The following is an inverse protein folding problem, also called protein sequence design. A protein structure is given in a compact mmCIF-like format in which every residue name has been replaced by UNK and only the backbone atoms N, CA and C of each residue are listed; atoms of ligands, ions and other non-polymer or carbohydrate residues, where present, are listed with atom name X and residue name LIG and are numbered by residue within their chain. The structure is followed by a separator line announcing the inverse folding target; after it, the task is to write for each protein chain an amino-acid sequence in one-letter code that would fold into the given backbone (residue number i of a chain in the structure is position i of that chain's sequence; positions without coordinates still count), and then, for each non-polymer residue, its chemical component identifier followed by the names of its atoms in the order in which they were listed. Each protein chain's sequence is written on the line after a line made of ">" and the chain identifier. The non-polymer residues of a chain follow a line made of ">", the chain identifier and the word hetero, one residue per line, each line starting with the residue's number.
data_IF_177298503370
#
_entry.id   IF_177298503370
#
_cell.length_a   1.000
_cell.length_b   1.000
_cell.length_c   1.000
_cell.angle_alpha   90.00
_cell.angle_beta   90.00
_cell.angle_gamma   90.00
#
_symmetry.space_group_name_H-M   'P 1'
#
loop_
_entity.id
_entity.type
_entity.pdbx_description
1 polymer ?
#
# COMPACT_ATOMS: atom_id res chain seq x y z
N UNK A 1 -29.58 27.33 15.16
CA UNK A 1 -27.90 27.43 15.39
C UNK A 1 -27.72 25.48 15.18
N UNK A 2 -27.07 24.99 14.10
CA UNK A 2 -26.96 24.05 13.42
C UNK A 2 -25.61 23.05 15.05
N UNK A 3 -25.81 22.33 15.10
CA UNK A 3 -24.94 21.76 16.30
C UNK A 3 -24.33 20.96 15.51
N UNK A 4 -22.59 21.41 15.35
CA UNK A 4 -21.59 20.42 14.99
C UNK A 4 -21.40 19.37 15.62
N UNK A 5 -21.96 18.24 14.30
CA UNK A 5 -21.94 16.67 14.84
C UNK A 5 -19.88 17.13 14.69
N UNK A 6 -19.39 16.68 15.95
CA UNK A 6 -17.98 16.19 16.33
C UNK A 6 -17.46 14.81 16.06
N UNK A 7 -17.12 14.45 15.19
CA UNK A 7 -16.90 12.81 15.08
C UNK A 7 -15.83 12.63 15.14
N UNK A 8 -15.29 11.60 16.24
CA UNK A 8 -14.11 11.71 16.92
C UNK A 8 -13.63 9.95 16.30
N UNK A 9 -12.20 10.08 15.69
CA UNK A 9 -12.10 8.86 15.36
C UNK A 9 -10.64 8.80 16.16
N UNK A 10 -10.06 7.27 16.18
CA UNK A 10 -9.22 6.62 17.06
C UNK A 10 -7.41 6.76 16.23
N UNK A 11 -8.20 6.99 14.98
CA UNK A 11 -6.34 7.21 14.25
C UNK A 11 -7.35 8.42 12.61
N UNK A 12 -5.74 9.40 12.73
CA UNK A 12 -6.36 10.04 11.74
C UNK A 12 -4.81 9.80 10.64
N UNK A 13 -5.23 9.75 9.08
CA UNK A 13 -3.62 8.75 8.62
C UNK A 13 -3.85 10.54 7.79
N UNK A 14 -2.99 11.06 7.28
CA UNK A 14 -2.31 12.07 6.25
C UNK A 14 -2.19 11.49 5.30
N UNK A 15 -2.91 11.40 4.51
CA UNK A 15 -2.64 11.21 2.71
C UNK A 15 -2.70 9.16 2.48
N UNK A 16 -3.25 9.77 1.86
CA UNK A 16 -4.28 8.48 0.71
C UNK A 16 -3.74 8.10 -0.30
N UNK A 17 -2.06 7.73 -0.12
CA UNK A 17 -1.20 6.92 -1.19
C UNK A 17 -1.32 5.06 -0.62
N UNK A 18 0.05 5.06 -0.87
CA UNK A 18 0.64 3.42 -1.05
C UNK A 18 0.23 3.23 0.97
N UNK A 19 1.27 3.65 1.14
CA UNK A 19 1.37 3.13 2.82
C UNK A 19 0.17 3.55 3.41
N UNK A 20 -0.47 4.86 3.48
CA UNK A 20 -1.51 5.64 4.00
C UNK A 20 -2.50 4.23 4.07
N UNK A 21 -3.10 4.10 2.65
CA UNK A 21 -4.36 2.74 2.74
C UNK A 21 -3.97 1.43 3.05
N UNK A 22 -2.58 1.21 3.30
CA UNK A 22 -1.73 -0.55 3.85
C UNK A 22 -1.85 -0.16 5.22
N UNK A 23 -1.59 0.88 5.70
CA UNK A 23 -2.39 1.36 7.64
C UNK A 23 -3.25 1.16 7.49
N UNK A 24 -4.40 1.67 7.19
CA UNK A 24 -5.82 1.92 7.16
C UNK A 24 -6.33 0.20 7.03
N UNK A 25 -6.00 -0.37 6.13
CA UNK A 25 -6.33 -1.56 5.91
C UNK A 25 -6.15 -3.13 7.08
N UNK A 26 -4.76 -2.30 7.61
CA UNK A 26 -4.34 -3.09 9.08
C UNK A 26 -5.36 -2.29 10.16
N UNK A 27 -5.68 -1.67 10.01
CA UNK A 27 -6.57 -1.28 11.41
C UNK A 27 -7.34 -0.93 11.73
N UNK A 28 -8.05 -2.72 11.86
CA UNK A 28 -9.15 -3.62 11.81
C UNK A 28 -10.29 -2.85 12.94
N UNK A 29 -9.69 -3.00 13.57
CA UNK A 29 -10.49 -2.63 15.21
C UNK A 29 -10.53 -1.26 15.27
N UNK A 30 -10.22 -0.30 14.58
CA UNK A 30 -9.94 1.11 14.94
C UNK A 30 -11.27 1.90 13.75
N UNK A 31 -11.39 3.13 14.84
CA UNK A 31 -12.16 3.96 13.57
C UNK A 31 -11.18 4.63 13.08
N UNK A 32 -11.28 5.18 11.53
CA UNK A 32 -9.91 5.61 10.86
C UNK A 32 -10.76 6.54 9.92
N UNK A 33 -10.18 7.55 10.20
CA UNK A 33 -10.28 8.94 9.19
C UNK A 33 -8.93 9.16 8.25
N UNK A 34 -9.06 8.89 6.92
CA UNK A 34 -7.79 9.06 6.43
C UNK A 34 -8.24 10.64 5.69
N UNK A 35 -7.21 11.57 5.67
CA UNK A 35 -7.17 12.97 4.79
C UNK A 35 -6.39 13.10 3.48
N UNK A 36 -6.87 13.09 2.03
CA UNK A 36 -6.61 13.16 1.02
C UNK A 36 -6.46 14.74 0.24
N UNK A 37 -5.61 15.13 -0.18
CA UNK A 37 -5.57 16.53 -1.12
C UNK A 37 -5.92 16.35 -2.18
N UNK A 38 -6.22 15.25 -3.17
CA UNK A 38 -6.51 14.50 -4.17
C UNK A 38 -7.73 14.04 -4.03
N UNK A 39 -8.61 14.58 -5.36
CA UNK A 39 -9.80 14.11 -5.58
C UNK A 39 -9.77 12.71 -5.09
N UNK A 40 -8.80 11.96 -5.27
CA UNK A 40 -8.85 10.44 -5.75
C UNK A 40 -7.87 9.75 -4.77
N UNK A 41 -8.29 8.70 -4.07
CA UNK A 41 -6.83 8.17 -3.37
C UNK A 41 -6.45 7.35 -4.13
N UNK A 42 -5.47 6.82 -3.84
CA UNK A 42 -4.29 5.99 -4.34
C UNK A 42 -3.49 6.45 -5.77
N UNK A 43 -4.12 7.75 -5.93
CA UNK A 43 -3.42 8.01 -7.46
C UNK A 43 -2.41 7.89 -8.30
N UNK A 44 -1.09 7.35 -7.39
CA UNK A 44 -0.10 6.51 -7.89
C UNK A 44 -0.36 5.27 -8.00
N UNK A 45 -0.86 4.76 -6.92
CA UNK A 45 -1.36 3.34 -7.24
C UNK A 45 -1.88 3.15 -8.80
N UNK A 46 -2.96 3.96 -8.27
CA UNK A 46 -3.29 3.36 -10.13
C UNK A 46 -3.09 3.80 -11.22
N UNK A 47 -1.76 4.58 -11.48
CA UNK A 47 -0.71 4.68 -12.79
C UNK A 47 0.47 3.88 -12.49
N UNK A 48 0.62 2.90 -11.12
CA UNK A 48 1.72 1.91 -11.02
C UNK A 48 1.52 0.77 -12.51
N UNK A 49 2.63 0.74 -12.39
CA UNK A 49 3.14 -0.39 -13.96
C UNK A 49 2.09 -0.31 -14.80
N UNK A 50 1.80 1.08 -15.24
CA UNK A 50 0.88 1.33 -16.85
C UNK A 50 -0.62 1.11 -16.15
N UNK A 51 -0.94 1.38 -14.84
CA UNK A 51 -2.49 0.85 -14.40
C UNK A 51 -2.87 -0.81 -14.16
N UNK A 52 -1.49 -1.22 -14.33
CA UNK A 52 -1.98 -2.83 -14.41
C UNK A 52 -1.29 -2.85 -12.73
N UNK A 53 -0.94 -2.30 -11.65
CA UNK A 53 -0.74 -2.02 -10.03
C UNK A 53 0.72 -3.41 -10.44
N UNK A 54 2.05 -2.69 -10.23
CA UNK A 54 3.21 -3.51 -9.95
C UNK A 54 3.18 -3.40 -8.17
N UNK A 55 2.86 -4.65 -7.80
CA UNK A 55 2.78 -4.53 -6.13
C UNK A 55 3.95 -4.97 -5.50
N UNK A 56 4.53 -5.78 -5.98
CA UNK A 56 6.17 -5.95 -5.33
C UNK A 56 7.14 -7.22 -6.10
N UNK A 57 7.83 -7.75 -6.38
CA UNK A 57 8.55 -7.97 -7.01
C UNK A 57 9.53 -9.40 -6.12
N UNK A 58 9.77 -10.62 -7.00
CA UNK A 58 10.11 -11.78 -6.25
C UNK A 58 11.75 -11.44 -5.53
N UNK A 59 12.28 -10.43 -6.21
CA UNK A 59 13.81 -10.36 -5.73
C UNK A 59 13.91 -9.19 -5.03
N UNK A 60 13.38 -8.98 -4.00
CA UNK A 60 13.75 -7.71 -2.94
C UNK A 60 14.88 -7.74 -2.68
N UNK A 61 16.11 -6.67 -2.62
CA UNK A 61 17.03 -6.73 -1.66
C UNK A 61 17.37 -5.54 -1.80
N UNK A 62 18.07 -5.12 -0.32
CA UNK A 62 18.50 -3.75 -0.13
C UNK A 62 19.09 -2.96 -0.93
N UNK A 63 19.85 -3.73 -2.07
CA UNK A 63 20.28 -3.32 -2.46
C UNK A 63 19.80 -3.03 -4.33
N UNK A 64 18.45 -3.13 -4.56
CA UNK A 64 17.81 -2.16 -5.01
C UNK A 64 17.27 -1.06 -4.73
N UNK A 65 17.45 -0.81 -3.39
CA UNK A 65 16.84 0.85 -3.02
C UNK A 65 17.99 2.05 -2.88
N UNK A 66 17.91 3.14 -3.01
CA UNK A 66 18.59 3.93 -2.66
C UNK A 66 18.62 4.51 -1.37
N UNK A 67 19.45 4.62 -0.68
CA UNK A 67 19.39 5.50 0.81
C UNK A 67 20.26 4.53 1.17
N UNK A 68 20.10 4.18 3.12
CA UNK A 68 20.30 3.50 3.86
C UNK A 68 20.51 1.68 3.97
N UNK A 69 21.64 1.13 3.14
CA UNK A 69 21.38 0.15 3.49
C UNK A 69 20.84 -0.73 4.27
N UNK A 70 21.39 -0.59 5.36
CA UNK A 70 21.32 -0.88 6.98
C UNK A 70 19.12 -0.65 7.18
N UNK A 71 19.22 0.18 6.87
CA UNK A 71 17.68 0.47 7.50
C UNK A 71 16.74 0.05 5.84
N UNK A 72 17.39 -0.51 4.98
CA UNK A 72 16.33 -1.39 4.12
C UNK A 72 16.37 -2.93 4.60
N UNK A 73 17.52 -3.32 4.67
CA UNK A 73 17.83 -4.40 5.18
C UNK A 73 17.01 -4.89 6.59
N UNK A 74 16.75 -4.08 7.41
CA UNK A 74 16.10 -4.15 9.06
C UNK A 74 14.72 -4.56 9.07
N UNK A 75 13.93 -3.64 7.64
CA UNK A 75 12.76 -3.73 7.29
C UNK A 75 12.53 -5.08 6.48
N UNK A 76 12.70 -5.71 5.94
CA UNK A 76 12.76 -6.55 4.51
C UNK A 76 13.51 -7.48 5.12
N UNK A 77 13.85 -7.81 6.27
CA UNK A 77 14.04 -8.85 7.22
C UNK A 77 12.35 -9.54 7.91
N UNK A 78 11.81 -8.48 8.05
CA UNK A 78 10.28 -8.77 8.57
C UNK A 78 9.31 -8.71 7.85
N UNK A 79 9.30 -8.53 5.90
CA UNK A 79 8.46 -8.01 5.26
C UNK A 79 9.38 -8.94 3.65
N UNK A 80 8.71 -9.92 3.28
CA UNK A 80 9.08 -10.28 2.14
C UNK A 80 7.89 -9.92 0.95
N UNK A 81 8.55 -10.72 -0.25
CA UNK A 81 7.59 -10.22 -1.26
C UNK A 81 6.42 -11.22 -0.87
N UNK A 82 6.30 -12.62 -0.61
CA UNK A 82 5.28 -13.28 -0.08
C UNK A 82 4.00 -12.80 1.11
N UNK A 83 4.75 -12.22 1.76
CA UNK A 83 4.03 -11.02 2.97
C UNK A 83 3.15 -10.58 2.29
N UNK A 84 3.42 -9.89 1.60
CA UNK A 84 3.10 -8.66 1.02
C UNK A 84 1.82 -9.13 0.07
N UNK A 85 2.01 -10.05 -0.75
CA UNK A 85 0.79 -11.30 -1.89
C UNK A 85 -0.15 -11.66 -0.37
N UNK A 86 0.07 -11.86 0.56
CA UNK A 86 -0.38 -12.50 1.67
C UNK A 86 -1.39 -11.92 2.23
N UNK A 87 -1.04 -10.58 2.47
CA UNK A 87 -1.95 -9.32 2.71
C UNK A 87 -2.53 -9.25 2.02
N UNK A 88 -3.11 -9.03 1.03
CA UNK A 88 -3.98 -8.97 -0.87
C UNK A 88 -4.72 -10.79 -0.84
N UNK A 89 -4.47 -11.00 0.22
CA UNK A 89 -4.99 -12.63 0.11
C UNK A 89 -6.30 -13.16 -1.02
N UNK A 90 -7.12 -12.11 -1.55
CA UNK A 90 -8.14 -12.78 -2.32
C UNK A 90 -8.10 -11.99 -4.16
N UNK A 91 -6.96 -11.29 -3.78
CA UNK A 91 -6.72 -11.00 -4.98
C UNK A 91 -5.52 -11.56 -5.69
N UNK A 92 -5.71 -11.80 -7.26
CA UNK A 92 -4.54 -12.95 -7.95
C UNK A 92 -3.42 -11.73 -8.35
N UNK A 93 -2.29 -12.48 -8.61
CA UNK A 93 -0.99 -12.29 -8.95
C UNK A 93 -0.19 -12.96 -10.02
N UNK A 94 -0.08 -12.14 -11.33
CA UNK A 94 0.87 -12.96 -12.28
C UNK A 94 2.10 -12.19 -12.16
N UNK A 95 2.80 -13.31 -11.83
CA UNK A 95 4.55 -12.84 -11.81
C UNK A 95 4.82 -12.52 -13.88
N UNK A 96 5.70 -11.39 -13.54
CA UNK A 96 5.80 -11.44 -15.00
C UNK A 96 7.47 -11.35 -15.40
N UNK A 97 7.97 -10.68 -16.40
CA UNK A 97 9.04 -10.50 -16.84
C UNK A 97 9.80 -9.66 -15.93
N UNK A 98 11.17 -9.71 -15.17
CA UNK A 98 11.69 -9.57 -14.49
C UNK A 98 11.21 -9.26 -12.90
N UNK A 99 10.63 -10.83 -12.44
CA UNK A 99 9.66 -11.22 -11.55
C UNK A 99 8.91 -10.26 -10.73
N UNK A 100 8.07 -9.10 -11.28
CA UNK A 100 7.06 -8.07 -10.85
C UNK A 100 5.90 -9.20 -10.98
N UNK A 101 5.45 -8.55 -9.59
CA UNK A 101 4.08 -9.02 -9.48
C UNK A 101 2.88 -8.11 -10.03
N UNK A 102 2.34 -8.10 -10.90
CA UNK A 102 0.90 -7.55 -10.77
C UNK A 102 -0.63 -8.15 -10.64
N UNK A 103 -1.62 -7.29 -10.19
CA UNK A 103 -2.97 -7.97 -10.12
C UNK A 103 -3.31 -8.03 -11.02
N UNK A 104 -3.84 -9.09 -11.46
CA UNK A 104 -4.80 -9.44 -12.85
C UNK A 104 -5.44 -8.78 -12.96
N UNK A 105 -6.81 -7.65 -12.07
CA UNK A 105 -7.88 -7.41 -11.93
C UNK A 105 -7.28 -6.04 -12.60
N UNK A 106 -5.71 -5.31 -12.50
CA UNK A 106 -5.28 -4.41 -12.29
C UNK A 106 -5.18 -3.27 -11.02
N UNK A 107 -5.03 -2.44 -11.39
CA UNK A 107 -4.53 -0.91 -10.15
C UNK A 107 -5.63 -0.46 -9.24
N UNK A 108 -6.71 -1.12 -9.95
CA UNK A 108 -8.23 -0.93 -9.35
C UNK A 108 -8.54 -1.46 -8.13
N UNK A 109 -8.32 -2.86 -7.97
CA UNK A 109 -8.28 -3.57 -6.60
C UNK A 109 -7.37 -3.27 -5.74
#
# INVERSE_FOLDING_TARGET
>A
MMAKICKIYDVLIIGAGAAGLFLAANLRSKSVAMLEKNATPGKKILASGGGRGNVTNRRIDASNYLGDANFVKNILKNLDFKDVLKFFGELKFNEQKQNQFFCESGAKD
#
